data_IF_257743451275
#
_entry.id   IF_257743451275
#
_cell.length_a   1.000
_cell.length_b   1.000
_cell.length_c   1.000
_cell.angle_alpha   90.00
_cell.angle_beta   90.00
_cell.angle_gamma   90.00
#
_symmetry.space_group_name_H-M   'P 1'
#
loop_
_entity.id
_entity.type
_entity.pdbx_description
1 polymer ?
#
# COMPACT_ATOMS: atom_id res chain seq x y z
N UNK A 1 10.50 -7.23 -13.24
CA UNK A 1 10.22 -9.02 -13.05
C UNK A 1 9.06 -8.63 -12.49
N UNK A 2 8.42 -9.72 -13.34
CA UNK A 2 6.90 -10.17 -13.44
C UNK A 2 6.75 -11.54 -13.12
N UNK A 3 5.71 -12.48 -12.21
CA UNK A 3 6.04 -13.49 -11.39
C UNK A 3 4.20 -13.30 -11.26
N UNK A 4 3.65 -14.55 -11.92
CA UNK A 4 2.17 -15.07 -11.04
C UNK A 4 2.66 -15.84 -9.92
N UNK A 5 2.15 -15.64 -8.38
CA UNK A 5 1.59 -15.95 -7.62
C UNK A 5 0.73 -15.81 -6.78
N UNK A 6 0.07 -17.13 -5.98
CA UNK A 6 -1.57 -17.52 -5.74
C UNK A 6 -2.27 -16.83 -6.61
N UNK A 7 -2.49 -16.91 -8.22
CA UNK A 7 -3.23 -16.28 -8.82
C UNK A 7 -3.39 -14.75 -9.34
N UNK A 8 -2.54 -14.29 -8.69
CA UNK A 8 -2.36 -13.02 -8.83
C UNK A 8 -1.13 -12.48 -9.34
N UNK A 9 -1.13 -11.57 -10.60
CA UNK A 9 0.05 -10.96 -11.43
C UNK A 9 0.53 -9.85 -10.49
N UNK A 10 2.07 -10.14 -9.99
CA UNK A 10 2.91 -8.49 -9.80
C UNK A 10 3.71 -8.42 -10.74
N UNK A 11 4.09 -7.33 -10.99
CA UNK A 11 5.19 -6.65 -12.18
C UNK A 11 5.49 -5.31 -11.71
N UNK A 12 6.59 -5.01 -11.83
CA UNK A 12 7.77 -3.92 -11.63
C UNK A 12 7.34 -2.96 -12.58
N UNK A 13 7.14 -3.48 -13.96
CA UNK A 13 7.26 -2.71 -14.62
C UNK A 13 5.56 -1.84 -14.27
N UNK A 14 4.82 -2.36 -14.35
CA UNK A 14 3.30 -1.71 -14.52
C UNK A 14 2.74 -1.10 -13.04
N UNK A 15 3.39 -1.83 -11.55
CA UNK A 15 3.76 -1.03 -9.91
C UNK A 15 3.94 0.28 -9.97
N UNK A 16 3.58 0.91 -9.22
CA UNK A 16 4.62 2.32 -8.63
C UNK A 16 5.33 1.49 -8.07
N UNK A 17 6.48 2.40 -8.07
CA UNK A 17 7.59 2.33 -7.32
C UNK A 17 7.58 3.28 -5.99
N UNK A 18 7.32 2.60 -4.93
CA UNK A 18 7.28 3.34 -3.17
C UNK A 18 8.14 3.83 -2.76
N UNK A 19 9.53 2.81 -2.99
CA UNK A 19 10.80 3.26 -2.00
C UNK A 19 11.71 3.29 -3.17
N UNK A 20 12.69 3.58 -2.63
CA UNK A 20 14.76 3.81 -3.32
C UNK A 20 14.41 2.10 -2.93
N UNK A 21 15.47 1.41 -3.27
CA UNK A 21 16.29 0.17 -3.14
C UNK A 21 16.86 0.45 -1.78
N UNK A 22 16.62 -0.79 -0.87
CA UNK A 22 17.29 -0.59 0.73
C UNK A 22 18.07 -2.06 0.44
N UNK A 23 19.14 -1.38 0.75
CA UNK A 23 20.17 -2.55 0.83
C UNK A 23 20.46 -3.36 2.62
N UNK A 24 19.85 -4.37 2.28
CA UNK A 24 19.82 -5.06 3.31
C UNK A 24 20.66 -6.25 3.73
N UNK A 25 21.68 -6.12 3.35
CA UNK A 25 23.39 -6.25 3.91
C UNK A 25 23.50 -7.97 3.34
N UNK A 26 24.31 -8.68 4.29
CA UNK A 26 24.96 -9.61 4.56
C UNK A 26 23.64 -10.25 5.06
N UNK A 27 22.89 -11.52 4.76
CA UNK A 27 22.07 -12.78 5.87
C UNK A 27 23.04 -13.71 6.22
N UNK A 28 23.54 -14.42 4.73
CA UNK A 28 24.43 -15.21 4.84
C UNK A 28 25.97 -14.26 4.62
N UNK A 29 27.04 -14.49 4.81
CA UNK A 29 28.58 -14.02 4.65
C UNK A 29 28.81 -13.49 2.71
N UNK A 30 27.98 -14.07 1.79
CA UNK A 30 27.76 -13.58 0.49
C UNK A 30 26.29 -13.57 -0.25
N UNK A 31 25.45 -12.79 0.90
CA UNK A 31 24.25 -12.90 0.13
C UNK A 31 23.63 -11.23 -0.11
N UNK A 32 24.17 -10.44 -1.16
CA UNK A 32 23.99 -8.61 -1.49
C UNK A 32 22.81 -8.47 -1.93
N UNK A 33 21.72 -8.17 -1.27
CA UNK A 33 20.42 -7.76 -1.92
C UNK A 33 19.75 -6.38 -1.41
N UNK A 34 19.15 -5.34 -2.38
CA UNK A 34 18.26 -4.49 -2.13
C UNK A 34 16.64 -5.09 -2.31
N UNK A 35 15.84 -4.67 -1.23
CA UNK A 35 14.23 -4.44 -1.38
C UNK A 35 14.03 -3.12 -1.91
N UNK A 36 12.93 -3.27 -2.62
CA UNK A 36 12.36 -1.98 -3.48
C UNK A 36 10.61 -2.36 -3.19
N UNK A 37 10.09 -1.19 -2.40
CA UNK A 37 8.44 -1.59 -2.60
C UNK A 37 8.04 -0.76 -3.34
N UNK A 38 7.09 -1.91 -3.53
CA UNK A 38 6.04 -1.98 -4.93
C UNK A 38 4.64 -1.76 -4.52
N UNK A 39 3.94 -1.10 -5.33
CA UNK A 39 2.17 -0.60 -5.05
C UNK A 39 1.16 -0.95 -6.33
N UNK A 40 0.85 -2.30 -6.03
CA UNK A 40 -0.50 -2.52 -7.53
C UNK A 40 -1.10 -1.30 -7.90
N UNK A 41 -1.50 -1.50 -9.04
CA UNK A 41 -2.78 -0.43 -9.05
C UNK A 41 -3.98 -0.70 -8.38
N UNK A 42 -4.51 -2.13 -7.67
CA UNK A 42 -5.13 -2.67 -7.03
C UNK A 42 -4.95 -2.26 -5.24
N UNK A 43 -4.01 -1.39 -5.17
CA UNK A 43 -3.49 -0.94 -3.63
C UNK A 43 -2.77 -2.11 -3.15
N UNK A 44 -2.62 -3.44 -3.42
CA UNK A 44 -2.00 -4.69 -3.08
C UNK A 44 -0.44 -4.16 -3.03
N UNK A 45 0.22 -5.09 -1.95
CA UNK A 45 1.87 -4.03 -1.98
C UNK A 45 2.39 -5.73 -2.18
N UNK A 46 3.77 -5.30 -2.27
CA UNK A 46 5.14 -6.07 -2.78
C UNK A 46 6.31 -6.00 -3.03
N UNK A 47 7.60 -6.60 -2.57
CA UNK A 47 8.88 -6.14 -2.30
C UNK A 47 9.42 -7.18 -3.51
N UNK A 48 10.36 -6.25 -4.18
CA UNK A 48 11.47 -6.75 -5.14
C UNK A 48 12.25 -6.86 -4.82
N UNK A 49 13.24 -8.24 -4.59
CA UNK A 49 14.62 -8.48 -4.16
C UNK A 49 15.30 -8.57 -5.38
N UNK A 50 16.06 -7.68 -5.44
CA UNK A 50 17.17 -7.08 -6.31
C UNK A 50 18.70 -7.94 -6.17
N UNK A 51 19.05 -9.06 -6.32
CA UNK A 51 20.47 -9.77 -5.94
C UNK A 51 21.39 -9.22 -6.71
N UNK A 52 22.40 -8.57 -6.49
CA UNK A 52 23.76 -8.28 -6.60
C UNK A 52 24.49 -9.46 -6.62
N UNK A 53 24.80 -10.18 -5.05
CA UNK A 53 25.96 -11.62 -5.41
C UNK A 53 25.07 -12.12 -4.66
N UNK A 54 25.23 -13.47 -4.50
CA UNK A 54 24.65 -14.55 -3.84
C UNK A 54 24.35 -15.93 -4.49
N UNK A 55 23.47 -16.78 -3.57
CA UNK A 55 23.18 -17.92 -4.40
C UNK A 55 21.17 -17.68 -4.29
N UNK A 56 21.09 -16.49 -3.85
CA UNK A 56 19.36 -16.41 -3.94
C UNK A 56 19.26 -15.42 -5.25
N UNK A 57 17.86 -15.90 -5.52
CA UNK A 57 17.36 -15.53 -6.94
C UNK A 57 16.38 -14.06 -6.59
N UNK A 58 16.59 -13.45 -7.56
CA UNK A 58 15.34 -12.14 -7.62
C UNK A 58 13.97 -12.72 -7.68
N UNK A 59 14.00 -11.75 -6.59
CA UNK A 59 12.67 -12.24 -5.95
C UNK A 59 10.97 -11.29 -5.92
N UNK A 60 10.15 -11.85 -5.93
CA UNK A 60 8.54 -11.17 -6.04
C UNK A 60 8.19 -11.35 -4.15
N UNK A 61 8.16 -10.74 -3.45
CA UNK A 61 7.31 -11.20 -2.01
C UNK A 61 6.21 -10.14 -1.62
N UNK A 62 5.47 -11.15 -2.09
CA UNK A 62 3.89 -10.29 -1.55
C UNK A 62 3.87 -10.11 -0.13
N UNK A 63 3.02 -8.73 0.42
CA UNK A 63 2.98 -8.15 1.49
C UNK A 63 1.56 -8.23 1.69
N UNK A 64 1.11 -8.48 2.98
CA UNK A 64 -0.07 -7.49 3.58
C UNK A 64 -0.05 -6.14 3.75
N UNK A 65 -0.94 -6.16 4.18
CA UNK A 65 -1.15 -4.41 3.90
C UNK A 65 -0.31 -3.75 5.32
N UNK A 66 -0.47 -4.64 6.03
CA UNK A 66 0.47 -4.14 7.55
C UNK A 66 1.79 -4.37 7.44
N UNK A 67 2.02 -5.46 6.60
CA UNK A 67 3.82 -5.63 6.32
C UNK A 67 4.31 -4.76 5.66
N UNK A 68 3.42 -3.92 4.71
CA UNK A 68 4.29 -3.40 3.98
C UNK A 68 3.85 -1.69 4.70
N UNK A 69 3.51 -1.66 5.46
CA UNK A 69 2.75 -0.68 6.31
C UNK A 69 4.31 -0.04 7.65
N UNK A 70 4.37 -1.22 8.09
CA UNK A 70 5.80 -1.47 9.15
C UNK A 70 6.83 -1.54 8.30
N UNK A 71 6.73 -2.09 6.69
CA UNK A 71 8.44 -1.94 6.11
C UNK A 71 8.92 -0.72 5.67
N UNK A 72 7.27 0.48 5.26
CA UNK A 72 7.68 1.85 5.05
C UNK A 72 7.84 2.66 6.51
N UNK A 73 7.46 2.46 7.62
CA UNK A 73 7.94 2.93 8.60
C UNK A 73 9.31 3.11 8.86
N UNK A 74 9.67 2.16 8.56
CA UNK A 74 11.75 2.08 9.16
C UNK A 74 12.20 2.33 7.57
N UNK A 75 11.53 2.21 6.57
CA UNK A 75 12.66 2.50 5.27
C UNK A 75 12.34 3.12 3.83
N UNK A 76 11.24 4.60 4.30
CA UNK A 76 11.04 5.71 3.79
C UNK A 76 10.72 6.71 4.29
N UNK A 77 10.71 8.25 4.13
CA UNK A 77 10.70 9.27 4.74
C UNK A 77 9.34 9.37 5.25
N UNK A 78 8.71 9.84 6.59
CA UNK A 78 7.49 9.98 6.60
C UNK A 78 6.52 10.91 5.67
N UNK A 79 7.01 12.05 4.97
CA UNK A 79 5.96 12.25 3.92
C UNK A 79 5.80 11.06 2.53
N UNK A 80 6.49 10.29 2.51
CA UNK A 80 5.93 9.13 1.63
C UNK A 80 5.33 8.06 2.11
N UNK A 81 5.77 7.83 3.37
CA UNK A 81 4.70 7.19 4.63
C UNK A 81 3.09 7.24 4.20
N UNK A 82 3.09 9.15 4.47
CA UNK A 82 1.71 9.30 4.96
C UNK A 82 1.23 9.91 3.31
N UNK A 83 1.88 9.75 2.27
CA UNK A 83 1.07 9.25 0.69
C UNK A 83 0.90 8.34 0.92
N UNK A 84 1.18 7.04 1.45
CA UNK A 84 0.76 5.79 0.86
C UNK A 84 0.22 5.09 1.80
N UNK A 85 0.00 5.62 3.08
CA UNK A 85 -0.82 4.96 4.60
C UNK A 85 -2.08 5.80 5.08
N UNK A 86 -1.67 6.86 4.62
CA UNK A 86 -2.74 8.41 5.00
C UNK A 86 -1.84 8.85 6.10
N UNK A 87 -2.06 10.43 6.78
CA UNK A 87 -1.56 10.92 7.79
C UNK A 87 -1.69 10.25 9.19
N UNK A 88 -0.44 10.42 10.04
CA UNK A 88 -0.54 10.09 11.37
C UNK A 88 -0.72 10.78 12.08
N UNK A 89 -1.79 11.08 13.18
CA UNK A 89 -2.14 11.78 14.19
C UNK A 89 -2.21 11.09 14.95
N UNK A 90 -1.90 12.12 16.53
CA UNK A 90 -1.70 11.21 17.33
C UNK A 90 -3.07 11.50 18.36
N UNK A 91 -4.02 11.70 17.54
CA UNK A 91 -5.54 11.85 17.50
C UNK A 91 -5.78 10.18 17.40
N UNK A 92 -6.10 9.26 18.54
CA UNK A 92 -6.61 7.82 18.11
C UNK A 92 -8.43 8.22 17.88
N UNK A 93 -8.78 9.02 18.08
CA UNK A 93 -10.29 9.17 17.87
C UNK A 93 -10.91 8.94 16.05
N UNK A 94 -9.81 8.82 14.86
CA UNK A 94 -9.73 8.36 13.88
C UNK A 94 -8.98 7.58 13.49
N UNK A 95 -9.46 6.25 12.70
CA UNK A 95 -8.83 5.06 12.40
C UNK A 95 -8.71 5.16 10.65
N UNK A 96 -7.83 4.86 9.96
CA UNK A 96 -7.44 5.35 8.13
C UNK A 96 -7.98 3.38 8.09
N UNK A 97 -8.74 3.49 6.77
CA UNK A 97 -8.92 2.09 6.45
C UNK A 97 -9.04 2.31 5.42
N UNK A 98 -7.98 0.92 4.58
CA UNK A 98 -8.10 0.88 2.85
C UNK A 98 -9.26 0.25 2.31
N UNK A 99 -9.77 0.61 1.29
CA UNK A 99 -11.02 -0.12 0.88
C UNK A 99 -11.16 -0.13 -0.28
N UNK A 100 -11.37 -1.60 -1.42
CA UNK A 100 -11.29 -1.42 -2.46
C UNK A 100 -12.70 -1.51 -3.37
N UNK A 101 -12.56 -0.32 -3.92
CA UNK A 101 -14.43 -0.05 -4.09
C UNK A 101 -14.11 0.13 -5.64
N UNK A 102 -15.31 -0.43 -6.45
CA UNK A 102 -15.77 0.33 -7.94
C UNK A 102 -15.24 1.59 -8.55
N UNK A 103 -14.54 1.91 -9.60
CA UNK A 103 -13.71 3.45 -10.07
C UNK A 103 -15.43 4.29 -10.44
N UNK A 104 -16.40 3.78 -10.41
CA UNK A 104 -17.72 4.04 -11.03
C UNK A 104 -18.18 4.40 -9.58
N UNK A 105 -17.99 3.25 -8.29
CA UNK A 105 -19.01 4.15 -7.16
C UNK A 105 -18.21 4.86 -6.49
N UNK A 106 -16.85 5.28 -6.51
CA UNK A 106 -15.80 6.16 -6.28
C UNK A 106 -16.49 7.67 -6.26
N UNK A 107 -16.59 7.33 -7.75
CA UNK A 107 -16.65 8.56 -9.13
C UNK A 107 -17.85 9.48 -8.71
N UNK A 108 -18.98 9.20 -8.20
CA UNK A 108 -20.52 8.91 -7.85
C UNK A 108 -20.36 9.37 -6.00
N UNK A 109 -20.00 8.37 -5.33
CA UNK A 109 -19.38 9.08 -4.38
C UNK A 109 -18.39 10.67 -4.08
N UNK A 110 -17.59 10.68 -4.74
CA UNK A 110 -16.71 12.13 -4.94
C UNK A 110 -17.98 13.03 -5.69
N UNK A 111 -18.97 12.95 -6.36
CA UNK A 111 -20.00 13.93 -6.76
C UNK A 111 -20.72 13.99 -6.33
N UNK A 112 -21.48 13.13 -5.12
CA UNK A 112 -22.75 13.53 -4.39
C UNK A 112 -22.03 14.36 -2.90
N UNK A 113 -20.69 13.79 -2.26
CA UNK A 113 -20.15 14.77 -1.21
C UNK A 113 -19.51 16.09 -1.60
N UNK A 114 -19.16 16.28 -3.28
CA UNK A 114 -18.95 17.89 -3.53
C UNK A 114 -19.95 18.51 -3.50
N UNK A 115 -21.55 18.18 -4.06
CA UNK A 115 -22.72 19.13 -3.51
C UNK A 115 -23.56 18.68 -2.59
N UNK A 116 -22.70 18.23 -1.69
CA UNK A 116 -22.90 18.44 -0.16
C UNK A 116 -22.22 19.27 0.47
N UNK A 117 -21.01 19.58 -0.21
CA UNK A 117 -19.84 20.39 0.57
C UNK A 117 -19.36 19.99 1.53
N UNK A 118 -19.10 18.47 1.11
CA UNK A 118 -18.54 17.83 2.63
C UNK A 118 -17.22 16.83 1.85
N UNK A 119 -16.73 16.43 2.78
CA UNK A 119 -15.16 15.48 2.48
C UNK A 119 -15.86 13.88 1.74
N UNK A 120 -15.25 13.25 1.19
CA UNK A 120 -16.01 11.83 1.12
C UNK A 120 -15.70 10.98 2.30
N UNK A 121 -14.42 11.07 3.13
CA UNK A 121 -14.33 10.84 4.41
C UNK A 121 -15.96 10.99 4.96
N UNK A 122 -16.57 12.39 5.02
CA UNK A 122 -17.97 12.16 5.66
C UNK A 122 -19.00 11.77 5.25
N UNK A 123 -19.04 11.52 3.73
CA UNK A 123 -19.99 11.07 3.21
C UNK A 123 -19.75 9.30 3.60
N UNK A 124 -18.91 8.94 3.67
CA UNK A 124 -18.17 7.65 4.03
C UNK A 124 -19.30 7.16 5.40
N UNK A 125 -18.57 7.93 6.45
CA UNK A 125 -19.15 7.92 8.05
C UNK A 125 -20.66 7.97 7.95
N UNK A 126 -21.40 9.10 6.86
CA UNK A 126 -23.04 9.08 7.36
C UNK A 126 -23.36 7.86 6.92
N UNK A 127 -22.97 7.32 5.56
CA UNK A 127 -23.54 6.38 5.32
C UNK A 127 -23.81 4.66 6.06
N UNK A 128 -21.99 4.50 6.88
CA UNK A 128 -21.67 3.65 7.84
C UNK A 128 -22.40 3.95 8.81
N UNK A 129 -23.03 5.30 9.48
CA UNK A 129 -23.82 5.86 10.67
C UNK A 129 -25.38 4.98 10.63
N UNK A 130 -25.46 5.59 9.31
CA UNK A 130 -27.20 5.52 8.94
C UNK A 130 -27.24 3.71 9.05
N UNK A 131 -26.33 2.65 8.51
CA UNK A 131 -26.50 1.18 8.32
C UNK A 131 -26.16 0.90 9.64
N UNK A 132 -25.42 1.06 10.85
CA UNK A 132 -25.50 0.96 11.92
C UNK A 132 -26.59 1.16 12.48
N UNK A 133 -27.37 1.87 12.10
CA UNK A 133 -28.11 2.59 13.27
C UNK A 133 -30.25 1.94 13.05
N UNK A 134 -30.20 1.31 11.59
CA UNK A 134 -31.06 0.34 11.18
C UNK A 134 -30.97 -1.40 11.51
N UNK A 135 -29.99 -1.35 12.67
CA UNK A 135 -29.95 -2.64 13.18
C UNK A 135 -30.40 -2.42 14.63
#
# INVERSE_FOLDING_TARGET
>A
MKKIINNRVYDTSTAKRCSDPVDIGSIEEYDFYALTLYQKRNGEFFLFRDVFRGPLDDGIVPLSYEDARQWAESNVSANKYEELFGTVSEDDSRAAINLSLPCSLIEQARRIAAAQNISLSAYVETLLTNALKED
#
